data_IF_361592070983
#
_entry.id   IF_361592070983
#
_cell.length_a   1.000
_cell.length_b   1.000
_cell.length_c   1.000
_cell.angle_alpha   90.00
_cell.angle_beta   90.00
_cell.angle_gamma   90.00
#
_symmetry.space_group_name_H-M   'P 1'
#
loop_
_entity.id
_entity.type
_entity.pdbx_description
1 polymer ?
#
# COMPACT_ATOMS: atom_id res chain seq x y z
N UNK A 1 -44.16 77.09 -3.18
CA UNK A 1 -44.69 76.03 -3.03
C UNK A 1 -45.72 75.54 -3.91
N UNK A 2 -45.09 73.89 -4.41
CA UNK A 2 -44.90 72.96 -3.96
C UNK A 2 -44.03 71.76 -4.59
N UNK A 3 -43.06 70.96 -4.17
CA UNK A 3 -42.13 70.39 -4.42
C UNK A 3 -42.92 68.91 -4.92
N UNK A 4 -42.77 67.95 -5.86
CA UNK A 4 -43.26 66.97 -6.04
C UNK A 4 -41.70 65.64 -6.30
N UNK A 5 -40.69 65.44 -5.47
CA UNK A 5 -39.74 64.70 -5.69
C UNK A 5 -40.33 63.08 -6.24
N UNK A 6 -39.91 63.03 -7.29
CA UNK A 6 -39.93 61.27 -7.34
C UNK A 6 -38.44 60.74 -7.89
N UNK A 7 -38.46 59.87 -6.66
CA UNK A 7 -37.31 59.18 -6.47
C UNK A 7 -37.13 58.13 -7.72
N UNK A 8 -35.87 58.11 -8.23
CA UNK A 8 -35.14 57.08 -9.33
C UNK A 8 -35.16 55.97 -8.56
N UNK A 9 -35.25 54.61 -8.77
CA UNK A 9 -34.70 53.38 -8.15
C UNK A 9 -33.88 53.20 -9.09
N UNK A 10 -32.50 52.50 -8.62
CA UNK A 10 -31.25 52.23 -9.16
C UNK A 10 -31.68 51.08 -9.40
N UNK A 11 -31.90 50.40 -10.47
CA UNK A 11 -31.75 48.61 -10.86
C UNK A 11 -30.18 48.48 -10.80
N UNK A 12 -30.18 47.79 -10.31
CA UNK A 12 -28.38 46.48 -10.33
C UNK A 12 -28.91 45.65 -10.85
N UNK A 13 -28.13 45.36 -12.21
CA UNK A 13 -28.39 44.33 -12.94
C UNK A 13 -27.36 43.67 -12.32
N UNK A 14 -27.88 42.32 -11.61
CA UNK A 14 -26.46 41.28 -11.32
C UNK A 14 -26.18 40.25 -12.54
N UNK A 15 -25.64 40.37 -13.57
CA UNK A 15 -25.33 39.03 -14.34
C UNK A 15 -24.71 38.19 -13.65
N UNK A 16 -25.85 37.53 -13.08
CA UNK A 16 -25.72 35.50 -12.64
C UNK A 16 -24.63 34.92 -13.73
N UNK A 17 -23.66 35.12 -14.52
CA UNK A 17 -22.64 34.26 -14.75
C UNK A 17 -23.31 32.73 -14.50
N UNK A 18 -23.75 31.92 -15.19
CA UNK A 18 -23.82 30.77 -15.33
C UNK A 18 -22.66 30.31 -16.05
N UNK A 19 -21.74 29.96 -15.53
CA UNK A 19 -20.80 29.14 -15.56
C UNK A 19 -20.84 27.34 -15.71
N UNK A 20 -21.84 27.35 -17.24
CA UNK A 20 -21.44 25.79 -17.49
C UNK A 20 -20.81 25.09 -17.48
N UNK A 21 -21.03 24.11 -16.50
CA UNK A 21 -19.88 22.94 -16.56
C UNK A 21 -19.80 21.89 -17.58
N UNK A 22 -18.94 21.79 -19.24
CA UNK A 22 -19.04 21.06 -19.98
C UNK A 22 -18.41 20.13 -19.35
N UNK A 23 -19.88 19.24 -18.92
CA UNK A 23 -19.27 17.53 -18.87
C UNK A 23 -18.57 17.01 -20.03
N UNK A 24 -16.83 16.49 -20.09
CA UNK A 24 -16.55 16.01 -20.97
C UNK A 24 -17.64 14.52 -20.99
N UNK A 25 -17.50 14.00 -22.50
CA UNK A 25 -18.06 12.54 -22.61
C UNK A 25 -17.48 11.55 -21.77
N UNK A 26 -17.58 11.18 -20.45
CA UNK A 26 -16.42 10.16 -19.83
C UNK A 26 -16.02 8.98 -21.03
N UNK A 27 -16.66 8.61 -22.17
CA UNK A 27 -16.05 7.74 -23.10
C UNK A 27 -15.37 8.20 -23.64
N UNK A 28 -14.93 9.49 -23.71
CA UNK A 28 -14.16 10.03 -24.98
C UNK A 28 -14.82 9.84 -26.31
N UNK A 29 -13.79 10.40 -27.38
CA UNK A 29 -14.13 10.00 -28.81
C UNK A 29 -14.56 9.05 -29.56
N UNK A 30 -13.74 8.07 -29.38
CA UNK A 30 -14.38 6.70 -29.48
C UNK A 30 -15.45 5.66 -29.22
N UNK A 31 -16.05 6.37 -27.82
CA UNK A 31 -17.21 6.14 -27.09
C UNK A 31 -16.71 4.24 -26.86
N UNK A 32 -16.10 4.09 -26.27
CA UNK A 32 -15.71 2.69 -25.78
C UNK A 32 -15.66 2.34 -24.51
N UNK A 33 -16.56 0.91 -24.23
CA UNK A 33 -16.35 0.62 -22.39
C UNK A 33 -17.31 1.50 -22.00
N UNK A 34 -16.97 1.33 -20.54
CA UNK A 34 -18.04 2.13 -19.81
C UNK A 34 -17.26 3.14 -18.37
N UNK A 35 -17.78 3.92 -17.80
CA UNK A 35 -16.93 4.58 -16.81
C UNK A 35 -17.22 3.41 -15.49
N UNK A 36 -16.18 2.83 -14.81
CA UNK A 36 -16.21 2.01 -13.84
C UNK A 36 -16.79 2.21 -12.12
N UNK A 37 -17.82 1.54 -12.01
CA UNK A 37 -18.43 1.92 -10.88
C UNK A 37 -17.89 1.75 -9.46
N UNK A 38 -17.75 2.42 -8.70
CA UNK A 38 -17.18 2.58 -7.07
C UNK A 38 -16.61 1.38 -6.66
N UNK A 39 -17.39 0.32 -6.81
CA UNK A 39 -17.30 -0.93 -6.48
C UNK A 39 -16.72 -1.68 -6.90
N UNK A 40 -16.28 -1.74 -8.70
CA UNK A 40 -15.61 -2.38 -9.20
C UNK A 40 -14.82 -2.01 -9.34
N UNK A 41 -13.80 -0.86 -8.60
CA UNK A 41 -12.30 0.29 -8.15
C UNK A 41 -12.48 -0.56 -7.39
N UNK A 42 -13.01 -0.31 -6.48
CA UNK A 42 -12.80 -1.01 -5.10
C UNK A 42 -12.31 -2.11 -4.61
N UNK A 43 -13.24 -3.22 -5.41
CA UNK A 43 -12.46 -4.72 -5.90
C UNK A 43 -11.59 -4.95 -6.70
N UNK A 44 -10.60 -3.86 -7.22
CA UNK A 44 -9.34 -4.29 -7.99
C UNK A 44 -8.33 -3.50 -7.67
N UNK A 45 -8.54 -2.47 -6.87
CA UNK A 45 -7.90 -1.29 -6.44
C UNK A 45 -7.76 -1.18 -4.77
N UNK A 46 -6.32 -2.98 -4.24
CA UNK A 46 -6.35 -2.78 -3.27
C UNK A 46 -4.40 -2.47 -2.66
N UNK A 47 -4.10 -1.83 -3.47
CA UNK A 47 -2.82 -1.20 -3.68
C UNK A 47 -2.16 -0.72 -2.07
N UNK A 48 -1.15 -1.21 -1.63
CA UNK A 48 -0.48 -0.01 -1.24
C UNK A 48 0.73 0.43 -1.18
N UNK A 49 0.74 2.07 -1.27
CA UNK A 49 2.23 2.56 -1.13
C UNK A 49 2.83 2.67 -0.62
N UNK A 50 3.98 3.18 -0.48
CA UNK A 50 5.40 3.05 0.59
C UNK A 50 5.08 4.23 1.78
N UNK A 51 4.02 4.97 1.43
CA UNK A 51 3.51 5.97 2.63
C UNK A 51 2.46 5.26 3.14
N UNK A 52 1.75 4.05 3.02
CA UNK A 52 1.23 3.71 3.64
C UNK A 52 -0.63 3.91 3.14
N UNK A 53 -0.34 5.42 1.97
CA UNK A 53 -1.77 5.27 0.89
C UNK A 53 -2.43 3.85 1.12
N UNK A 54 -3.77 3.17 0.62
CA UNK A 54 -3.98 2.39 0.59
C UNK A 54 -4.69 1.16 1.41
N UNK A 55 -3.82 1.47 2.76
CA UNK A 55 -3.79 0.13 4.16
C UNK A 55 -5.17 0.34 4.63
N UNK A 56 -6.01 -1.06 4.55
CA UNK A 56 -7.23 -0.89 5.33
C UNK A 56 -7.29 -0.33 6.62
N UNK A 57 -8.32 -0.31 7.16
CA UNK A 57 -8.34 -0.33 8.33
C UNK A 57 -8.12 -1.51 9.43
N UNK A 58 -7.71 -1.32 10.46
CA UNK A 58 -7.29 -2.68 11.17
C UNK A 58 -6.25 -2.67 12.25
N UNK A 59 -5.69 -3.78 12.77
CA UNK A 59 -4.94 -3.93 13.31
C UNK A 59 -4.13 -5.42 13.62
N UNK A 60 -3.15 -5.90 14.04
CA UNK A 60 -2.54 -6.81 14.27
C UNK A 60 -1.45 -6.91 14.85
N UNK A 61 -1.02 -7.89 16.07
CA UNK A 61 -0.11 -8.04 17.04
C UNK A 61 0.65 -9.57 16.04
N UNK A 62 2.27 -9.11 16.65
CA UNK A 62 3.23 -10.69 16.83
C UNK A 62 2.87 -11.97 16.75
N UNK A 63 1.57 -11.74 18.06
CA UNK A 63 1.03 -13.21 18.63
C UNK A 63 0.38 -13.36 17.46
N UNK A 64 -0.96 -12.42 17.50
CA UNK A 64 -1.75 -13.33 16.65
C UNK A 64 -1.39 -13.70 14.99
N UNK A 65 -0.14 -12.97 14.71
CA UNK A 65 0.80 -12.95 13.14
C UNK A 65 1.69 -14.65 13.75
N UNK A 66 1.85 -14.93 14.53
CA UNK A 66 2.84 -16.43 14.93
C UNK A 66 1.75 -17.71 14.43
N UNK A 67 0.58 -17.37 15.09
CA UNK A 67 -0.74 -18.09 15.13
C UNK A 67 -1.24 -18.42 13.24
N UNK A 68 -1.45 -16.97 12.74
CA UNK A 68 -1.47 -17.06 11.00
C UNK A 68 -0.70 -18.02 10.69
N UNK A 69 0.56 -17.52 10.50
CA UNK A 69 1.96 -17.81 9.66
C UNK A 69 1.65 -19.28 10.08
N UNK A 70 1.82 -19.72 11.58
CA UNK A 70 1.85 -21.31 11.66
C UNK A 70 0.68 -22.44 10.82
N UNK A 71 -0.72 -21.55 10.57
CA UNK A 71 -1.85 -22.24 9.99
C UNK A 71 -1.53 -22.22 8.19
N UNK A 72 -1.09 -20.80 8.10
CA UNK A 72 -1.11 -20.99 6.84
C UNK A 72 0.03 -20.03 5.69
N UNK A 73 1.46 -20.37 6.48
CA UNK A 73 2.85 -19.83 5.58
C UNK A 73 3.64 -20.82 5.76
N UNK A 74 3.63 -21.60 6.88
CA UNK A 74 4.85 -22.47 7.47
C UNK A 74 5.23 -23.88 7.07
N UNK A 75 4.06 -24.61 5.91
CA UNK A 75 4.40 -25.53 5.34
C UNK A 75 4.83 -25.64 3.90
N UNK A 76 5.22 -24.26 3.57
CA UNK A 76 6.09 -23.61 2.58
C UNK A 76 7.16 -22.79 2.78
N UNK A 77 6.70 -21.90 4.00
CA UNK A 77 7.86 -21.05 4.50
C UNK A 77 8.64 -21.65 5.81
N UNK A 78 8.54 -22.25 6.01
CA UNK A 78 8.91 -23.07 7.50
C UNK A 78 8.62 -22.52 8.10
N UNK A 79 8.70 -23.37 9.50
CA UNK A 79 8.29 -22.76 10.99
C UNK A 79 8.52 -21.60 11.42
N UNK A 80 10.16 -21.05 10.76
CA UNK A 80 10.62 -20.01 11.48
C UNK A 80 10.52 -19.33 10.15
N UNK A 81 10.33 -19.27 8.73
CA UNK A 81 10.34 -18.31 7.86
C UNK A 81 11.79 -18.50 6.88
N UNK A 82 12.78 -19.73 7.51
CA UNK A 82 13.68 -20.03 6.72
C UNK A 82 13.73 -20.69 5.66
N UNK A 83 12.76 -20.85 5.05
CA UNK A 83 12.36 -21.62 3.34
C UNK A 83 12.25 -23.08 3.81
N UNK A 84 11.84 -23.32 2.45
CA UNK A 84 11.40 -24.69 2.21
C UNK A 84 11.20 -25.12 0.79
N UNK A 85 9.54 -25.72 0.38
CA UNK A 85 8.99 -25.63 -0.39
C UNK A 85 9.05 -24.63 -1.58
N UNK A 86 8.81 -23.03 -0.53
CA UNK A 86 8.87 -21.73 -1.13
C UNK A 86 10.43 -21.00 -0.43
N UNK A 87 10.39 -19.88 -0.72
CA UNK A 87 11.23 -18.67 -0.45
C UNK A 87 11.36 -18.70 0.79
N UNK A 88 12.59 -18.59 1.24
CA UNK A 88 13.08 -18.04 2.37
C UNK A 88 12.72 -16.84 2.95
N UNK A 89 11.80 -16.02 4.03
CA UNK A 89 11.10 -14.77 4.54
C UNK A 89 12.41 -14.20 5.41
N UNK A 90 13.07 -15.08 6.20
CA UNK A 90 13.57 -14.44 7.21
C UNK A 90 15.63 -14.69 6.77
N UNK A 91 16.20 -14.02 7.62
CA UNK A 91 17.67 -14.20 7.50
C UNK A 91 18.29 -13.29 5.99
N UNK A 92 19.40 -13.24 6.26
CA UNK A 92 20.64 -12.60 5.38
C UNK A 92 21.08 -11.37 5.46
N UNK A 93 20.57 -10.90 6.55
CA UNK A 93 21.41 -9.48 6.85
C UNK A 93 23.01 -9.58 6.91
N UNK A 94 23.54 -8.34 6.42
CA UNK A 94 24.84 -8.35 6.04
C UNK A 94 25.16 -9.00 4.50
N UNK A 95 24.32 -9.86 4.04
CA UNK A 95 25.30 -10.52 3.12
C UNK A 95 24.58 -9.86 1.68
N UNK A 96 24.05 -8.83 1.66
CA UNK A 96 24.26 -8.20 0.29
C UNK A 96 25.25 -7.75 -0.45
N UNK A 97 26.57 -7.45 0.10
CA UNK A 97 27.47 -7.04 -0.28
C UNK A 97 28.65 -8.36 -0.94
N UNK A 98 28.04 -9.54 0.09
CA UNK A 98 28.77 -10.76 0.00
C UNK A 98 28.64 -11.63 -1.90
N UNK A 99 29.65 -12.55 -1.94
CA UNK A 99 29.39 -13.31 -3.51
C UNK A 99 28.19 -14.15 -3.69
N UNK A 100 27.73 -14.09 -2.20
CA UNK A 100 26.49 -15.53 -2.21
C UNK A 100 25.17 -14.80 -1.36
N UNK A 101 24.52 -13.34 -2.24
CA UNK A 101 23.39 -12.75 -1.28
C UNK A 101 22.29 -13.48 -1.13
N UNK A 102 21.45 -13.24 0.57
CA UNK A 102 20.68 -13.75 0.55
C UNK A 102 19.44 -12.85 0.86
N UNK A 103 18.51 -12.74 -0.16
CA UNK A 103 17.78 -11.53 -0.43
C UNK A 103 16.28 -12.04 0.31
N UNK A 104 15.96 -11.17 1.10
CA UNK A 104 14.63 -11.71 2.26
C UNK A 104 14.22 -10.58 2.53
N UNK A 105 12.65 -10.38 3.48
CA UNK A 105 11.94 -9.43 3.60
C UNK A 105 12.78 -8.36 4.48
N UNK A 106 13.81 -9.04 5.49
CA UNK A 106 14.02 -8.33 6.44
C UNK A 106 15.52 -7.86 5.58
N UNK A 107 16.31 -8.52 4.89
CA UNK A 107 17.71 -8.26 4.45
C UNK A 107 17.56 -7.38 2.99
N UNK A 108 16.73 -6.85 2.27
CA UNK A 108 16.93 -6.85 0.93
C UNK A 108 15.40 -5.42 0.69
N UNK A 109 14.04 -5.82 1.10
CA UNK A 109 13.17 -5.34 0.96
C UNK A 109 13.04 -3.71 1.59
N UNK A 110 12.62 -2.50 1.02
CA UNK A 110 13.03 -1.74 1.59
C UNK A 110 11.64 -0.94 2.09
N UNK A 111 10.30 -1.06 2.01
CA UNK A 111 9.21 -1.17 2.75
C UNK A 111 8.35 -2.39 3.48
N UNK A 112 8.07 -2.33 4.67
CA UNK A 112 7.23 -2.64 5.02
C UNK A 112 5.48 -3.13 5.13
N UNK A 113 5.25 -1.76 4.28
CA UNK A 113 3.72 -1.79 3.49
C UNK A 113 4.09 -2.86 1.97
N UNK A 114 4.97 -3.11 1.53
CA UNK A 114 5.28 -3.83 0.06
C UNK A 114 5.03 -5.20 0.33
N UNK A 115 5.31 -5.83 2.10
CA UNK A 115 5.01 -7.21 2.66
C UNK A 115 3.61 -7.10 2.41
N UNK A 116 2.53 -6.13 3.69
CA UNK A 116 1.45 -6.53 3.78
C UNK A 116 0.97 -6.22 2.04
N UNK A 117 1.08 -5.51 1.17
CA UNK A 117 0.56 -5.66 -0.35
C UNK A 117 0.37 -6.86 -1.06
N UNK A 118 2.10 -7.73 -0.79
CA UNK A 118 1.88 -8.50 -1.40
C UNK A 118 1.03 -9.80 -0.59
N UNK A 119 1.01 -9.75 0.58
CA UNK A 119 0.68 -10.72 1.66
C UNK A 119 -1.13 -10.56 1.13
N UNK A 120 -1.34 -9.80 1.38
CA UNK A 120 -2.90 -9.22 1.45
C UNK A 120 -3.65 -9.86 -0.71
N UNK A 121 -2.71 -9.26 -1.47
CA UNK A 121 -3.15 -9.29 -2.83
C UNK A 121 -3.08 -10.97 -3.42
N UNK A 122 -1.59 -11.81 -2.58
CA UNK A 122 -0.82 -12.44 -3.63
C UNK A 122 -1.03 -14.18 -2.58
N UNK A 123 -1.11 -13.59 -0.86
CA UNK A 123 -0.90 -15.30 -0.50
C UNK A 123 -2.14 -15.48 0.26
N UNK A 124 -1.94 -16.88 1.35
CA UNK A 124 -1.43 -17.91 0.77
C UNK A 124 -1.46 -18.17 -0.65
N UNK A 125 -0.52 -18.99 -1.19
CA UNK A 125 -0.57 -18.99 -3.03
C UNK A 125 -1.52 -19.99 -3.39
N UNK A 126 -2.02 -20.38 -2.24
CA UNK A 126 -2.99 -21.83 -2.90
C UNK A 126 -4.58 -20.96 -3.16
N UNK A 127 -4.24 -19.73 -1.85
CA UNK A 127 -6.08 -19.16 -1.65
C UNK A 127 -5.34 -17.59 -1.74
N UNK A 128 -4.91 -16.70 -2.24
CA UNK A 128 -5.05 -15.38 -2.42
C UNK A 128 -6.05 -14.64 -2.11
N UNK A 129 -6.00 -13.46 -1.53
CA UNK A 129 -7.01 -12.88 -0.64
C UNK A 129 -8.14 -13.29 0.07
N UNK A 130 -7.69 -14.27 0.43
CA UNK A 130 -8.18 -14.97 1.94
C UNK A 130 -8.40 -14.77 2.79
N UNK A 131 -7.02 -14.18 3.46
CA UNK A 131 -6.92 -13.34 4.92
C UNK A 131 -7.62 -12.04 4.82
N UNK A 132 -8.31 -11.61 6.13
CA UNK A 132 -8.75 -10.63 6.25
C UNK A 132 -7.58 -9.94 6.58
N UNK A 133 -7.67 -8.25 6.57
CA UNK A 133 -7.35 -7.71 6.70
C UNK A 133 -6.29 -7.44 7.81
N UNK A 134 -6.99 -7.58 9.19
CA UNK A 134 -6.42 -7.97 10.34
C UNK A 134 -5.29 -9.13 10.46
N UNK A 135 -5.58 -10.35 9.79
CA UNK A 135 -4.50 -11.30 9.83
C UNK A 135 -3.10 -10.60 8.91
N UNK A 136 -3.86 -10.25 7.97
CA UNK A 136 -2.31 -9.36 6.99
C UNK A 136 -1.66 -8.49 8.04
N UNK A 137 -1.94 -7.59 8.58
CA UNK A 137 -0.99 -6.63 9.96
C UNK A 137 -1.20 -8.16 10.60
N UNK A 138 -1.47 -9.12 11.29
CA UNK A 138 -0.55 -9.79 11.88
C UNK A 138 0.48 -10.29 11.59
N UNK A 139 0.64 -11.48 10.29
CA UNK A 139 1.53 -12.36 10.17
C UNK A 139 2.29 -11.18 9.11
N UNK A 140 2.21 -9.83 8.74
CA UNK A 140 3.24 -8.77 8.55
C UNK A 140 4.18 -8.96 9.48
N UNK A 141 3.55 -7.94 10.92
CA UNK A 141 4.16 -8.21 12.22
C UNK A 141 4.99 -8.94 12.55
N UNK A 142 4.40 -10.61 12.45
CA UNK A 142 5.06 -11.68 12.73
C UNK A 142 6.31 -12.03 11.72
N UNK A 143 6.42 -11.86 10.40
CA UNK A 143 7.35 -11.72 9.84
C UNK A 143 8.41 -10.72 9.65
N UNK A 144 8.07 -9.84 10.54
CA UNK A 144 9.00 -8.57 10.73
C UNK A 144 9.70 -9.03 11.86
N UNK A 145 8.99 -9.60 12.94
CA UNK A 145 9.18 -9.72 14.39
C UNK A 145 10.29 -11.13 14.09
N UNK A 146 10.58 -11.76 13.57
CA UNK A 146 11.31 -13.16 13.06
C UNK A 146 12.31 -12.30 12.23
N UNK A 147 12.64 -11.09 11.68
CA UNK A 147 13.57 -10.36 10.97
C UNK A 147 14.38 -9.95 11.95
N UNK A 148 13.95 -9.31 13.42
CA UNK A 148 14.23 -8.73 14.34
C UNK A 148 14.21 -6.94 14.09
N UNK A 149 13.02 -6.74 13.43
CA UNK A 149 12.78 -5.24 12.94
C UNK A 149 11.90 -4.47 13.63
N UNK A 150 10.70 -5.54 14.63
CA UNK A 150 9.91 -5.54 15.36
C UNK A 150 9.91 -6.06 16.61
N UNK A 151 9.69 -5.31 17.73
CA UNK A 151 9.56 -6.31 19.46
C UNK A 151 8.74 -7.59 19.15
N UNK A 152 8.52 -8.59 19.92
CA UNK A 152 8.04 -9.40 20.19
C UNK A 152 5.97 -9.20 20.61
N UNK A 153 6.20 -7.92 21.20
CA UNK A 153 5.22 -7.53 21.57
C UNK A 153 3.99 -6.58 20.76
N UNK A 154 4.45 -6.14 19.76
CA UNK A 154 4.21 -5.08 18.58
C UNK A 154 2.83 -5.38 18.23
N UNK A 155 2.15 -3.75 17.96
CA UNK A 155 0.64 -3.97 17.21
C UNK A 155 0.90 -3.32 16.14
N UNK A 156 1.09 -3.74 14.73
CA UNK A 156 0.58 -2.67 13.57
C UNK A 156 -0.28 -2.64 13.34
N UNK A 157 -0.64 -1.04 12.68
CA UNK A 157 -2.36 -0.95 11.97
C UNK A 157 -1.14 0.21 10.88
N UNK A 158 -2.55 0.93 10.31
CA UNK A 158 -2.31 1.76 9.21
C UNK A 158 -1.56 2.85 9.25
N UNK A 159 -1.46 3.59 10.65
CA UNK A 159 0.14 4.14 10.98
C UNK A 159 1.12 3.27 11.52
N UNK A 160 1.34 2.74 12.02
CA UNK A 160 2.77 2.70 12.82
C UNK A 160 2.86 1.46 11.90
N UNK A 161 2.66 0.79 10.84
CA UNK A 161 3.13 -0.54 9.67
C UNK A 161 4.07 0.78 8.51
N UNK A 162 3.59 2.02 7.61
CA UNK A 162 4.77 2.68 7.15
C UNK A 162 5.68 3.50 8.32
N UNK A 163 5.65 3.46 9.25
CA UNK A 163 6.92 4.49 9.76
C UNK A 163 7.40 3.10 10.52
N UNK A 164 7.62 1.51 9.94
CA UNK A 164 8.56 0.73 10.26
C UNK A 164 10.17 0.89 9.51
N UNK A 165 11.00 1.31 9.82
CA UNK A 165 12.13 1.57 9.24
C UNK A 165 12.31 0.00 8.81
N UNK A 166 12.38 -0.46 7.70
CA UNK A 166 13.28 -1.87 7.09
C UNK A 166 14.94 -1.54 6.96
N UNK A 167 15.49 -2.12 7.24
CA UNK A 167 17.08 -2.22 7.32
C UNK A 167 18.11 -1.66 5.56
N UNK A 168 16.97 -2.03 4.86
CA UNK A 168 17.63 -1.66 3.46
C UNK A 168 16.98 -0.49 2.50
N UNK A 169 15.88 0.52 3.18
CA UNK A 169 15.22 1.20 2.64
C UNK A 169 15.86 2.40 1.71
N UNK A 170 17.01 2.42 2.29
CA UNK A 170 18.03 3.33 1.05
C UNK A 170 19.00 2.81 0.10
N UNK A 171 18.58 1.30 0.42
CA UNK A 171 19.40 0.62 -1.03
C UNK A 171 19.55 0.33 -2.08
N UNK A 172 18.76 1.10 -2.91
CA UNK A 172 17.73 1.15 -3.98
C UNK A 172 17.93 2.63 -4.26
N UNK A 173 18.65 2.73 -5.51
CA UNK A 173 18.50 4.13 -6.70
C UNK A 173 17.85 3.89 -7.76
N UNK A 174 17.30 4.99 -8.47
CA UNK A 174 17.07 5.44 -9.77
C UNK A 174 17.86 4.29 -11.09
N UNK A 175 17.45 3.96 -11.99
CA UNK A 175 17.92 3.43 -12.90
C UNK A 175 19.45 4.51 -13.61
N UNK A 176 20.32 4.78 -13.25
CA UNK A 176 21.32 5.97 -13.64
C UNK A 176 22.07 5.65 -15.12
N UNK A 177 21.73 4.45 -15.91
CA UNK A 177 21.87 4.24 -17.48
C UNK A 177 21.30 5.46 -17.98
N UNK A 178 21.94 6.04 -18.78
CA UNK A 178 23.29 5.52 -19.25
C UNK A 178 24.39 5.95 -18.91
N UNK A 179 24.36 6.88 -17.84
CA UNK A 179 25.24 7.45 -16.96
C UNK A 179 26.17 6.97 -16.97
N UNK A 180 26.37 5.49 -16.19
CA UNK A 180 27.00 4.67 -15.41
C UNK A 180 27.35 3.41 -16.66
N UNK A 181 28.56 2.98 -16.65
CA UNK A 181 29.12 1.75 -17.65
C UNK A 181 28.33 0.78 -17.10
N UNK A 182 27.93 -0.08 -18.10
CA UNK A 182 28.01 -1.76 -17.91
C UNK A 182 29.05 -2.36 -16.98
N UNK A 183 28.57 -3.14 -16.07
CA UNK A 183 29.11 -3.79 -15.69
C UNK A 183 30.08 -4.93 -15.99
#
# INVERSE_FOLDING_TARGET
MWREIVSGAAVGAACLILAGTASADPLGPHRLGRPATPDAIAAWNIDVRPDGAGLPPGHGSVAEGRAVFAARCAACHGETGQGGAADRLVGGQGTLATAKPVRTVGSFWPYATTLFDYVRRAMPFDAPQSLSDAEVYAVSAYILHLNGIVPADAVLDARSLPAVAMPNRAGFVPDARPDVQRP
#
